data_IF_767875266102
#
_entry.id   IF_767875266102
#
_cell.length_a   1.000
_cell.length_b   1.000
_cell.length_c   1.000
_cell.angle_alpha   90.00
_cell.angle_beta   90.00
_cell.angle_gamma   90.00
#
_symmetry.space_group_name_H-M   'P 1'
#
loop_
_entity.id
_entity.type
_entity.pdbx_description
1 polymer ?
#
# COMPACT_ATOMS: atom_id res chain seq x y z
N UNK A 1 0.50 3.56 23.73
CA UNK A 1 -0.70 4.27 22.80
C UNK A 1 -0.45 5.21 21.86
N UNK A 2 0.22 6.52 21.81
CA UNK A 2 0.32 7.25 20.82
C UNK A 2 1.36 6.32 19.75
N UNK A 3 2.04 5.66 20.51
CA UNK A 3 2.73 4.64 18.88
C UNK A 3 1.73 3.39 18.21
N UNK A 4 0.98 2.85 19.25
CA UNK A 4 0.00 1.97 18.47
C UNK A 4 -0.97 2.95 17.39
N UNK A 5 -1.49 4.08 18.28
CA UNK A 5 -2.76 5.08 17.38
C UNK A 5 -2.16 5.91 15.71
N UNK A 6 -0.26 5.81 15.85
CA UNK A 6 0.34 6.54 14.98
C UNK A 6 0.20 5.30 13.68
N UNK A 7 0.27 3.86 14.71
CA UNK A 7 0.81 3.12 12.94
C UNK A 7 -0.49 2.53 12.71
N UNK A 8 -1.30 2.21 13.60
CA UNK A 8 -2.68 1.87 13.28
C UNK A 8 -3.86 2.42 12.27
N UNK A 9 -3.09 4.23 12.01
CA UNK A 9 -3.68 4.94 11.14
C UNK A 9 -3.29 5.20 10.32
N UNK A 10 -1.66 5.20 9.89
CA UNK A 10 -0.89 4.79 8.55
C UNK A 10 -0.83 3.55 7.81
N UNK A 11 -1.24 2.42 8.56
CA UNK A 11 -1.37 1.22 8.15
C UNK A 11 -2.54 0.57 7.83
N UNK A 12 -3.68 1.30 8.44
CA UNK A 12 -4.96 1.07 7.57
C UNK A 12 -5.57 2.01 6.93
N UNK A 13 -5.03 3.52 7.15
CA UNK A 13 -5.41 4.68 6.44
C UNK A 13 -4.65 5.07 5.67
N UNK A 14 -2.87 4.96 5.88
CA UNK A 14 -2.32 6.08 4.74
C UNK A 14 -1.89 7.22 5.34
N UNK A 15 -2.09 7.43 6.53
CA UNK A 15 -1.93 9.02 7.06
C UNK A 15 -2.08 8.79 8.35
N UNK A 16 -1.69 9.77 9.02
CA UNK A 16 -1.56 10.42 10.34
C UNK A 16 -3.07 10.37 11.49
N UNK A 17 -3.62 10.53 12.16
CA UNK A 17 -4.76 10.52 12.77
C UNK A 17 -5.09 12.20 12.30
N UNK A 18 -6.20 12.96 12.59
CA UNK A 18 -7.13 14.20 12.96
C UNK A 18 -6.52 14.47 14.49
N UNK A 19 -6.18 15.56 14.62
CA UNK A 19 -5.75 15.97 16.05
C UNK A 19 -7.02 16.07 17.03
N UNK A 20 -8.28 16.02 16.46
CA UNK A 20 -9.47 15.73 17.42
C UNK A 20 -9.60 14.02 17.66
N UNK A 21 -9.12 13.11 16.44
CA UNK A 21 -8.97 11.84 16.73
C UNK A 21 -7.95 11.31 17.61
N UNK A 22 -6.79 11.50 17.45
CA UNK A 22 -5.75 11.90 18.32
C UNK A 22 -5.95 12.11 19.50
N UNK A 23 -6.65 13.16 20.43
CA UNK A 23 -6.75 13.54 21.22
C UNK A 23 -7.97 12.72 22.21
N UNK A 24 -9.25 12.39 20.86
CA UNK A 24 -9.83 11.75 21.76
C UNK A 24 -9.35 10.08 22.33
N UNK A 25 -8.90 9.15 21.13
CA UNK A 25 -8.34 8.48 21.59
C UNK A 25 -7.31 8.32 22.52
N UNK A 26 -6.51 9.51 23.20
CA UNK A 26 -5.66 9.34 24.02
C UNK A 26 -6.31 9.76 25.34
N UNK A 27 -7.39 10.74 25.51
CA UNK A 27 -8.06 10.87 26.71
C UNK A 27 -9.05 9.66 27.07
N UNK A 28 -9.32 8.79 25.92
CA UNK A 28 -9.90 7.27 26.42
C UNK A 28 -9.40 6.80 26.68
N UNK A 29 -9.93 6.34 28.48
CA UNK A 29 -9.10 5.01 29.08
C UNK A 29 -10.16 3.43 29.01
N UNK A 30 -10.93 3.85 27.85
CA UNK A 30 -11.46 2.47 27.50
C UNK A 30 -11.00 1.49 27.25
N UNK A 31 -11.34 0.27 28.19
CA UNK A 31 -10.41 -0.92 28.00
C UNK A 31 -10.73 -1.24 26.53
N UNK A 32 -11.54 -1.35 25.97
CA UNK A 32 -11.53 -1.45 24.42
C UNK A 32 -11.18 -0.80 22.99
N UNK A 33 -10.86 0.83 23.71
CA UNK A 33 -10.73 2.04 22.81
C UNK A 33 -9.95 1.92 21.43
N UNK A 34 -8.63 0.50 21.64
CA UNK A 34 -8.29 0.04 20.32
C UNK A 34 -8.83 -0.39 19.55
N UNK A 35 -9.48 -1.77 20.27
CA UNK A 35 -10.47 -2.30 19.43
C UNK A 35 -11.55 -1.44 18.57
N UNK A 36 -12.19 -0.78 19.06
CA UNK A 36 -12.91 0.45 18.67
C UNK A 36 -12.66 1.32 17.74
N UNK A 37 -11.23 1.77 17.85
CA UNK A 37 -10.27 2.77 16.87
C UNK A 37 -10.63 1.82 15.26
N UNK A 38 -10.04 0.31 15.53
CA UNK A 38 -9.38 -0.56 14.46
C UNK A 38 -10.37 -0.68 14.06
N UNK A 39 -12.02 -1.18 14.65
CA UNK A 39 -13.28 -1.10 13.69
C UNK A 39 -13.48 0.44 12.68
N UNK A 40 -13.68 1.23 13.71
CA UNK A 40 -13.50 2.68 13.15
C UNK A 40 -13.52 2.56 12.05
N UNK A 41 -11.49 2.50 11.84
CA UNK A 41 -10.84 2.72 10.26
C UNK A 41 -10.87 1.74 9.31
N UNK A 42 -11.03 0.18 9.49
CA UNK A 42 -11.62 -0.29 8.76
C UNK A 42 -12.56 -0.02 8.08
N UNK A 43 -13.57 0.18 8.86
CA UNK A 43 -14.90 0.33 8.10
C UNK A 43 -14.86 2.14 7.23
N UNK A 44 -13.79 2.96 7.37
CA UNK A 44 -13.70 4.28 6.59
C UNK A 44 -13.50 4.47 5.28
N UNK A 45 -13.81 5.31 4.52
CA UNK A 45 -13.59 5.52 3.25
C UNK A 45 -11.69 5.66 3.07
N UNK A 46 -11.07 6.01 3.92
CA UNK A 46 -10.02 6.05 4.28
C UNK A 46 -9.15 4.95 4.00
N UNK A 47 -9.23 3.90 4.48
CA UNK A 47 -9.02 2.61 4.56
C UNK A 47 -8.99 1.95 3.26
N UNK A 48 -10.24 1.98 2.34
CA UNK A 48 -11.03 1.52 1.40
C UNK A 48 -9.32 2.50 0.26
N UNK A 49 -9.69 3.55 0.52
CA UNK A 49 -8.73 4.38 -0.61
C UNK A 49 -7.33 3.87 -0.27
N UNK A 50 -6.68 3.57 0.50
CA UNK A 50 -5.35 3.29 1.42
C UNK A 50 -5.04 1.93 0.76
N UNK A 51 -5.77 0.65 0.38
CA UNK A 51 -6.04 -0.34 0.26
C UNK A 51 -6.38 -0.11 -1.44
N UNK A 52 -6.13 0.41 -1.81
CA UNK A 52 -6.73 0.86 -3.47
C UNK A 52 -4.98 1.03 -4.05
N UNK A 53 -4.71 1.97 -3.52
CA UNK A 53 -3.22 2.89 -3.71
C UNK A 53 -2.29 1.40 -3.04
N UNK A 54 -2.24 0.80 -2.12
CA UNK A 54 -1.40 -0.29 -1.97
C UNK A 54 -1.68 -1.22 -3.25
N UNK A 55 -3.10 -1.65 -3.52
CA UNK A 55 -2.61 -2.92 -4.65
C UNK A 55 -2.66 -2.00 -5.67
N UNK A 56 -2.69 -1.11 -6.23
CA UNK A 56 -2.81 -0.72 -7.22
C UNK A 56 -1.12 -1.06 -7.28
N UNK A 57 -0.14 -0.21 -6.26
CA UNK A 57 1.14 0.09 -6.90
C UNK A 57 1.73 -1.60 -6.84
N UNK A 58 1.36 -2.55 -6.53
CA UNK A 58 1.35 -3.79 -6.48
C UNK A 58 1.40 -4.75 -7.73
N UNK A 59 0.17 -3.86 -8.04
CA UNK A 59 -0.31 -4.92 -9.47
C UNK A 59 0.01 -4.28 -10.49
N UNK A 60 0.32 -2.62 -10.97
CA UNK A 60 1.18 -1.38 -11.80
C UNK A 60 2.57 -1.91 -11.95
N UNK A 61 3.35 -1.79 -13.65
CA UNK A 61 4.49 -1.56 -13.35
C UNK A 61 4.52 -0.24 -12.64
N UNK A 62 5.87 -0.05 -12.36
CA UNK A 62 6.59 1.30 -11.93
C UNK A 62 6.87 1.40 -13.66
N UNK A 63 6.69 3.26 -13.36
CA UNK A 63 6.81 4.25 -14.09
C UNK A 63 5.50 4.75 -15.41
N UNK A 64 4.31 3.86 -15.32
CA UNK A 64 3.86 4.16 -16.02
C UNK A 64 2.47 4.99 -15.94
N UNK A 65 2.95 6.12 -14.92
CA UNK A 65 2.18 6.89 -14.27
C UNK A 65 1.50 8.35 -15.05
N UNK A 66 2.62 8.79 -15.73
CA UNK A 66 2.32 10.22 -16.37
C UNK A 66 1.68 10.51 -17.11
N UNK A 67 1.68 9.58 -18.17
CA UNK A 67 0.62 9.95 -19.53
C UNK A 67 -0.42 8.63 -19.69
N UNK A 68 -0.97 8.02 -18.60
CA UNK A 68 -1.97 6.87 -18.78
C UNK A 68 -2.68 7.33 -16.89
N UNK A 69 -2.51 8.87 -16.72
CA UNK A 69 -3.49 9.10 -15.23
C UNK A 69 -4.69 8.25 -15.16
N UNK A 70 -5.74 8.93 -16.46
CA UNK A 70 -6.78 8.88 -15.97
C UNK A 70 -7.04 7.16 -16.23
N UNK A 71 -6.12 5.98 -16.80
CA UNK A 71 -6.17 4.95 -16.39
C UNK A 71 -5.79 4.45 -15.44
N UNK A 72 -4.84 4.80 -15.17
CA UNK A 72 -4.06 4.60 -13.56
C UNK A 72 -5.52 4.96 -12.28
N UNK A 73 -5.80 6.25 -12.61
CA UNK A 73 -7.46 6.66 -11.75
C UNK A 73 -8.62 5.56 -12.13
N UNK A 74 -9.15 4.77 -13.49
CA UNK A 74 -9.85 4.05 -13.63
C UNK A 74 -9.21 2.54 -13.06
N UNK A 75 -7.89 2.22 -12.86
CA UNK A 75 -7.21 0.80 -11.52
C UNK A 75 -7.87 0.97 -10.36
N UNK A 76 -7.09 2.37 -9.85
CA UNK A 76 -7.57 2.47 -8.21
C UNK A 76 -8.93 2.90 -8.13
N UNK A 77 -10.31 3.76 -8.75
CA UNK A 77 -11.28 3.78 -8.62
C UNK A 77 -12.07 2.27 -8.63
N UNK A 78 -11.50 1.01 -9.08
CA UNK A 78 -11.91 0.03 -9.35
C UNK A 78 -12.01 -0.86 -8.07
N UNK A 79 -10.70 -0.71 -7.83
CA UNK A 79 -9.98 -1.18 -6.06
C UNK A 79 -10.49 -0.80 -5.14
N UNK A 80 -10.78 0.61 -5.13
CA UNK A 80 -11.32 1.16 -4.07
C UNK A 80 -12.96 0.69 -4.09
N UNK A 81 -13.90 0.45 -5.18
CA UNK A 81 -14.96 -0.16 -4.78
C UNK A 81 -15.04 -1.52 -3.80
N UNK A 82 -14.38 -2.10 -5.02
CA UNK A 82 -13.73 -3.52 -4.10
C UNK A 82 -13.55 -3.57 -2.66
N UNK A 83 -12.41 -2.46 -2.12
CA UNK A 83 -12.34 -2.63 -0.63
C UNK A 83 -14.01 -1.93 -0.13
N UNK A 84 -14.29 -0.97 -0.42
CA UNK A 84 -15.20 -0.21 0.03
C UNK A 84 -16.66 -1.06 0.41
N UNK A 85 -16.89 -2.34 -1.08
CA UNK A 85 -17.95 -3.55 -0.66
C UNK A 85 -17.55 -4.25 0.39
N UNK A 86 -16.15 -4.55 0.71
CA UNK A 86 -15.38 -5.58 1.12
C UNK A 86 -15.88 -7.12 0.62
N UNK A 87 -15.27 -6.65 -0.79
CA UNK A 87 -15.31 -7.98 -2.00
C UNK A 87 -14.18 -8.81 -1.30
N UNK A 88 -14.73 -10.29 -1.17
CA UNK A 88 -13.67 -11.50 -1.08
C UNK A 88 -12.95 -11.26 -1.74
N UNK A 89 -11.91 -11.38 -1.23
CA UNK A 89 -10.22 -12.00 -1.95
C UNK A 89 -10.36 -12.85 -3.20
N UNK A 90 -10.48 -13.88 -3.52
CA UNK A 90 -10.83 -14.71 -4.34
C UNK A 90 -11.83 -14.34 -5.85
N UNK A 91 -12.97 -13.58 -5.50
CA UNK A 91 -13.57 -13.07 -5.93
C UNK A 91 -12.91 -11.77 -6.66
N UNK A 92 -12.40 -10.79 -5.93
CA UNK A 92 -12.03 -9.38 -6.71
C UNK A 92 -10.55 -9.99 -7.38
N UNK A 93 -9.45 -11.11 -7.52
CA UNK A 93 -8.93 -11.96 -8.24
C UNK A 93 -9.36 -12.30 -9.28
N UNK A 94 -10.22 -13.35 -9.26
CA UNK A 94 -11.09 -13.84 -10.64
C UNK A 94 -11.86 -12.31 -11.45
N UNK A 95 -12.28 -11.64 -11.05
CA UNK A 95 -12.70 -10.43 -11.31
C UNK A 95 -11.67 -9.45 -12.08
N UNK A 96 -10.17 -9.25 -11.50
CA UNK A 96 -9.21 -9.06 -12.40
C UNK A 96 -8.72 -9.81 -13.18
N UNK A 97 -8.91 -11.25 -13.06
CA UNK A 97 -8.13 -12.18 -14.24
C UNK A 97 -9.44 -12.18 -15.55
N UNK A 98 -10.23 -12.13 -15.23
CA UNK A 98 -11.72 -11.92 -16.24
C UNK A 98 -12.10 -10.68 -16.87
N UNK A 99 -11.09 -9.76 -16.23
CA UNK A 99 -10.95 -8.39 -17.05
C UNK A 99 -11.64 -8.11 -18.45
N UNK A 100 -12.85 -7.57 -18.87
CA UNK A 100 -12.84 -7.36 -19.77
C UNK A 100 -13.35 -5.77 -19.72
N UNK A 101 -12.35 -5.73 -20.65
CA UNK A 101 -12.93 -3.66 -20.77
C UNK A 101 -12.17 -2.75 -21.42
N UNK A 102 -12.16 -1.34 -21.45
CA UNK A 102 -10.88 -0.51 -22.01
C UNK A 102 -9.79 -0.14 -21.26
N UNK A 103 -8.98 0.17 -21.21
CA UNK A 103 -7.54 0.60 -20.30
C UNK A 103 -8.19 1.75 -19.18
N UNK A 104 -9.35 2.45 -19.72
CA UNK A 104 -9.49 3.29 -18.59
C UNK A 104 -10.72 2.86 -17.22
N UNK A 105 -10.76 1.48 -18.15
CA UNK A 105 -12.44 0.69 -17.01
C UNK A 105 -11.18 -0.59 -16.25
N UNK A 106 -10.64 0.04 -15.26
CA UNK A 106 -10.61 -1.06 -13.58
C UNK A 106 -9.68 -1.77 -14.18
N UNK A 107 -9.13 -3.45 -14.38
CA UNK A 107 -8.39 -3.96 -14.07
C UNK A 107 -7.55 -4.14 -15.80
N UNK A 108 -8.20 -3.86 -16.52
CA UNK A 108 -7.50 -3.78 -18.25
C UNK A 108 -6.31 -2.96 -18.60
N UNK A 109 -6.09 -2.29 -17.94
CA UNK A 109 -4.44 -1.90 -17.67
C UNK A 109 -3.42 -2.21 -17.29
N UNK A 110 -3.55 -3.45 -16.20
CA UNK A 110 -2.37 -4.51 -16.24
C UNK A 110 -2.52 -4.99 -17.27
N UNK A 111 -3.37 -5.44 -18.50
CA UNK A 111 -2.67 -6.15 -19.42
C UNK A 111 -2.49 -6.01 -20.64
N UNK A 112 -2.70 -4.42 -20.83
CA UNK A 112 -1.72 -3.60 -21.72
C UNK A 112 -0.72 -3.21 -21.73
N UNK A 113 -0.50 -2.93 -19.89
CA UNK A 113 0.88 -2.47 -19.39
C UNK A 113 1.74 -3.56 -19.51
N UNK A 114 1.69 -4.92 -19.91
CA UNK A 114 2.09 -6.30 -19.65
C UNK A 114 2.19 -6.35 -21.54
N UNK A 115 2.13 -5.94 -22.27
CA UNK A 115 1.94 -5.49 -23.55
C UNK A 115 1.24 -6.91 -24.23
N UNK A 116 0.13 -7.46 -23.52
CA UNK A 116 -0.72 -8.99 -23.73
C UNK A 116 0.17 -9.70 -24.13
N UNK A 117 1.21 -9.66 -24.01
CA UNK A 117 2.43 -11.18 -23.92
C UNK A 117 2.21 -11.67 -22.69
N UNK A 118 2.04 -13.20 -23.57
CA UNK A 118 1.74 -14.36 -22.73
C UNK A 118 2.66 -14.58 -21.04
N UNK A 119 3.99 -14.60 -21.91
CA UNK A 119 5.20 -14.54 -20.78
C UNK A 119 5.09 -13.59 -19.70
N UNK A 120 4.80 -12.54 -20.74
CA UNK A 120 4.82 -11.52 -19.38
C UNK A 120 3.26 -10.90 -18.34
N UNK A 121 2.68 -11.87 -18.70
CA UNK A 121 1.01 -12.23 -17.80
C UNK A 121 1.14 -13.18 -17.02
N UNK A 122 1.99 -14.58 -17.52
CA UNK A 122 2.41 -15.26 -16.73
C UNK A 122 3.51 -15.12 -15.44
N UNK A 123 4.41 -13.96 -15.91
CA UNK A 123 5.63 -13.46 -14.64
C UNK A 123 4.80 -12.74 -13.58
N UNK A 124 3.96 -11.77 -14.21
CA UNK A 124 3.40 -11.29 -13.06
C UNK A 124 2.14 -11.81 -12.33
N UNK A 125 1.67 -12.07 -13.10
CA UNK A 125 0.45 -12.73 -11.98
C UNK A 125 0.57 -13.98 -11.28
N UNK A 126 1.78 -14.84 -11.87
CA UNK A 126 2.34 -15.85 -10.92
C UNK A 126 3.01 -14.89 -9.36
N UNK A 127 3.99 -14.00 -9.82
CA UNK A 127 4.49 -13.22 -8.05
C UNK A 127 3.08 -12.49 -7.84
N UNK A 128 1.91 -11.78 -8.14
CA UNK A 128 1.13 -11.08 -7.70
C UNK A 128 0.44 -11.80 -6.49
N UNK A 129 -0.20 -12.57 -7.47
CA UNK A 129 -1.59 -13.80 -7.32
C UNK A 129 -0.67 -14.78 -6.15
N UNK A 130 0.28 -15.15 -6.71
CA UNK A 130 0.73 -16.70 -6.12
C UNK A 130 1.67 -16.88 -5.22
N UNK A 131 2.58 -15.51 -5.40
CA UNK A 131 4.04 -15.43 -4.85
C UNK A 131 4.84 -16.31 -5.23
N UNK A 132 5.04 -16.67 -6.50
CA UNK A 132 5.77 -17.57 -7.19
C UNK A 132 6.49 -16.57 -8.15
N UNK A 133 8.18 -17.03 -8.03
CA UNK A 133 9.51 -16.05 -9.33
C UNK A 133 9.46 -17.01 -10.19
N UNK A 134 8.64 -17.73 -10.93
CA UNK A 134 8.35 -18.92 -12.03
C UNK A 134 9.55 -17.96 -13.24
N UNK A 135 9.89 -16.67 -13.69
CA UNK A 135 10.34 -16.10 -14.51
C UNK A 135 11.30 -16.59 -15.13
N UNK A 136 12.67 -17.23 -14.32
CA UNK A 136 13.87 -17.98 -14.39
C UNK A 136 13.18 -19.05 -15.24
N UNK A 137 12.21 -19.85 -15.42
CA UNK A 137 11.78 -20.99 -15.69
C UNK A 137 11.41 -20.61 -17.50
N UNK A 138 11.15 -19.31 -17.72
CA UNK A 138 11.35 -18.90 -19.17
C UNK A 138 11.57 -19.83 -20.15
N UNK A 139 13.14 -19.79 -19.57
CA UNK A 139 14.78 -19.29 -20.60
C UNK A 139 15.23 -21.47 -20.73
N UNK A 140 14.92 -21.01 -19.65
CA UNK A 140 15.75 -22.58 -18.46
C UNK A 140 14.91 -22.97 -17.12
N UNK A 141 15.20 -24.82 -16.67
CA UNK A 141 14.68 -25.22 -16.19
C UNK A 141 15.39 -24.06 -14.72
N UNK A 142 14.39 -23.97 -13.82
CA UNK A 142 14.78 -23.19 -12.53
C UNK A 142 15.84 -23.45 -11.71
N UNK A 143 17.36 -22.75 -11.87
CA UNK A 143 18.48 -23.36 -11.06
C UNK A 143 18.28 -23.56 -9.78
N UNK A 144 16.91 -23.40 -8.58
CA UNK A 144 17.76 -23.83 -7.24
C UNK A 144 16.33 -24.20 -6.58
N UNK A 145 14.97 -24.24 -7.52
CA UNK A 145 13.47 -24.26 -7.60
C UNK A 145 13.26 -25.45 -8.48
N UNK A 146 11.93 -25.76 -8.20
CA UNK A 146 11.46 -27.22 -8.80
C UNK A 146 10.15 -26.43 -10.16
N UNK A 147 10.89 -25.14 -10.13
CA UNK A 147 9.82 -25.09 -11.88
C UNK A 147 10.67 -25.50 -12.70
N UNK A 148 9.89 -25.94 -14.08
CA UNK A 148 10.12 -26.36 -15.59
C UNK A 148 10.07 -25.30 -16.39
N UNK A 149 10.71 -25.42 -17.33
CA UNK A 149 10.55 -24.25 -18.36
C UNK A 149 8.92 -24.74 -19.14
N UNK A 150 8.85 -26.19 -18.91
CA UNK A 150 7.36 -26.86 -19.67
C UNK A 150 6.07 -26.10 -18.37
N UNK A 151 6.66 -25.81 -17.23
CA UNK A 151 5.97 -25.33 -16.04
C UNK A 151 5.27 -23.79 -16.10
N UNK A 152 6.50 -22.91 -17.04
CA UNK A 152 6.26 -21.39 -16.81
C UNK A 152 5.15 -21.42 -18.27
N UNK A 153 5.80 -22.09 -19.86
CA UNK A 153 4.67 -22.24 -20.65
C UNK A 153 3.62 -22.53 -20.82
N UNK A 154 3.19 -23.80 -20.10
CA UNK A 154 2.13 -24.02 -19.73
C UNK A 154 1.07 -23.37 -18.67
N UNK A 155 1.76 -22.31 -17.69
CA UNK A 155 0.79 -21.18 -16.98
C UNK A 155 0.81 -20.13 -17.80
N UNK A 156 2.09 -19.73 -19.15
CA UNK A 156 1.84 -18.66 -19.91
C UNK A 156 0.41 -19.23 -21.29
N UNK A 157 0.27 -20.17 -21.34
CA UNK A 157 -0.67 -20.72 -22.47
C UNK A 157 -2.44 -20.26 -21.98
N UNK A 158 -2.20 -19.80 -20.60
CA UNK A 158 -3.87 -19.34 -19.84
C UNK A 158 -4.17 -18.03 -20.46
N UNK A 159 -2.95 -16.94 -21.03
CA UNK A 159 -2.91 -16.15 -21.63
C UNK A 159 -2.73 -15.98 -22.82
N UNK A 160 -2.44 -16.73 -24.08
CA UNK A 160 -1.90 -17.30 -25.11
C UNK A 160 -3.36 -17.07 -26.43
N UNK A 161 -4.50 -16.59 -25.70
CA UNK A 161 -5.59 -16.44 -26.19
C UNK A 161 -6.58 -15.09 -25.98
N UNK A 162 -5.43 -14.48 -25.30
CA UNK A 162 -5.78 -12.67 -25.71
C UNK A 162 -5.85 -11.48 -26.49
N UNK A 163 -6.13 -10.94 -26.77
CA UNK A 163 -6.01 -9.89 -27.53
C UNK A 163 -7.19 -8.16 -27.52
N UNK A 164 -6.33 -7.31 -28.25
CA UNK A 164 -6.84 -5.95 -27.77
C UNK A 164 -7.38 -6.17 -29.58
N UNK A 165 -8.84 -5.70 -29.90
CA UNK A 165 -8.75 -5.11 -31.37
C UNK A 165 -8.39 -4.27 -31.46
N UNK A 166 -7.95 -3.97 -32.90
CA UNK A 166 -7.77 -2.18 -33.58
C UNK A 166 -8.60 -1.14 -33.34
N UNK A 167 -8.42 -0.26 -33.33
CA UNK A 167 -9.00 0.83 -32.70
C UNK A 167 -10.17 1.09 -33.64
N UNK A 168 -11.49 0.63 -33.52
CA UNK A 168 -13.05 0.86 -34.19
C UNK A 168 -13.57 2.21 -33.64
N UNK A 169 -14.00 3.05 -34.94
CA UNK A 169 -14.49 4.48 -34.66
C UNK A 169 -13.78 5.20 -33.48
N UNK A 170 -12.46 5.61 -33.33
CA UNK A 170 -12.32 6.06 -31.67
C UNK A 170 -12.51 5.76 -30.50
N UNK A 171 -13.39 4.25 -30.24
CA UNK A 171 -13.59 4.39 -29.41
C UNK A 171 -12.97 3.22 -28.43
N UNK A 172 -12.45 3.12 -27.38
CA UNK A 172 -11.21 2.53 -26.61
C UNK A 172 -11.86 1.00 -26.47
N UNK A 173 -10.85 -0.07 -27.24
CA UNK A 173 -11.69 -1.29 -27.75
C UNK A 173 -11.61 -2.50 -26.56
N UNK A 174 -12.38 -2.78 -25.95
CA UNK A 174 -12.66 -3.85 -24.93
C UNK A 174 -11.21 -4.84 -25.19
N UNK A 175 -10.81 -5.67 -23.75
CA UNK A 175 -10.18 -6.73 -23.77
C UNK A 175 -11.05 -7.44 -23.96
N UNK A 176 -10.28 -9.01 -25.09
CA UNK A 176 -11.27 -10.33 -25.57
C UNK A 176 -10.83 -11.59 -25.59
N UNK A 177 -11.66 -11.98 -24.92
CA UNK A 177 -10.58 -13.57 -24.93
C UNK A 177 -11.34 -14.21 -26.29
N UNK A 178 -10.06 -15.16 -27.44
CA UNK A 178 -9.88 -15.34 -28.61
C UNK A 178 -10.19 -17.02 -28.47
N UNK A 179 -11.04 -17.64 -29.64
CA UNK A 179 -11.49 -19.16 -29.45
C UNK A 179 -9.88 -19.91 -29.75
N UNK A 180 -8.79 -19.05 -30.42
CA UNK A 180 -8.02 -19.55 -30.58
C UNK A 180 -6.53 -19.01 -30.64
N UNK A 181 -5.55 -19.34 -30.16
CA UNK A 181 -3.76 -19.46 -29.52
C UNK A 181 -3.54 -20.25 -28.17
N UNK A 182 -2.07 -20.53 -29.02
CA UNK A 182 -1.03 -21.36 -28.56
C UNK A 182 0.35 -20.73 -28.50
N UNK A 183 0.87 -21.34 -27.05
CA UNK A 183 2.54 -20.66 -26.70
C UNK A 183 2.83 -22.19 -27.21
N UNK A 184 4.38 -21.82 -27.61
CA UNK A 184 5.44 -22.23 -28.51
C UNK A 184 6.62 -22.86 -27.31
N UNK A 185 7.01 -23.47 -27.01
CA UNK A 185 8.63 -24.16 -26.09
C UNK A 185 9.39 -23.17 -26.73
N UNK A 186 10.17 -22.54 -26.12
CA UNK A 186 11.26 -21.60 -27.11
C UNK A 186 12.54 -22.39 -27.86
N UNK A 187 12.69 -22.37 -29.30
CA UNK A 187 13.82 -22.74 -29.82
C UNK A 187 12.75 -24.19 -30.07
N UNK A 188 11.25 -24.37 -30.27
CA UNK A 188 11.04 -25.59 -30.53
C UNK A 188 9.93 -25.02 -31.66
N UNK A 189 9.03 -26.13 -31.93
CA UNK A 189 7.64 -26.43 -32.12
C UNK A 189 6.40 -26.84 -31.51
N UNK A 190 6.84 -27.51 -30.18
CA UNK A 190 6.45 -27.62 -29.03
C UNK A 190 5.02 -26.94 -28.62
N UNK A 191 4.01 -26.98 -29.14
CA UNK A 191 2.93 -26.40 -28.12
C UNK A 191 2.50 -27.14 -26.71
N UNK A 192 2.45 -26.15 -26.05
CA UNK A 192 2.08 -26.04 -24.57
C UNK A 192 0.57 -26.07 -24.47
N UNK A 193 -0.05 -26.57 -23.89
CA UNK A 193 -1.27 -26.89 -23.42
C UNK A 193 -1.09 -25.73 -21.53
N UNK A 194 -2.26 -25.17 -21.76
CA UNK A 194 -2.51 -24.60 -20.20
C UNK A 194 -2.61 -25.67 -18.95
N UNK A 195 -1.29 -25.48 -18.26
CA UNK A 195 -1.20 -26.16 -16.99
C UNK A 195 -1.02 -25.10 -15.47
N UNK A 196 -1.82 -25.56 -14.96
CA UNK A 196 -1.77 -25.05 -13.26
C UNK A 196 0.08 -25.46 -12.61
N UNK A 197 -0.10 -24.08 -12.15
CA UNK A 197 1.46 -24.29 -11.21
C UNK A 197 1.76 -25.62 -10.51
N UNK A 198 2.61 -26.22 -10.64
CA UNK A 198 3.17 -27.69 -9.92
C UNK A 198 2.32 -28.86 -10.28
N UNK A 199 1.39 -28.86 -11.27
CA UNK A 199 0.79 -29.91 -12.13
C UNK A 199 1.36 -30.54 -13.19
N UNK A 200 1.49 -31.56 -13.28
CA UNK A 200 1.68 -32.19 -14.82
C UNK A 200 1.03 -32.61 -15.79
N UNK A 201 -0.31 -32.95 -15.56
CA UNK A 201 -1.79 -33.35 -16.68
C UNK A 201 -1.50 -31.26 -17.24
N UNK A 202 -2.09 -31.05 -17.99
CA UNK A 202 -3.19 -29.89 -19.09
C UNK A 202 -4.38 -30.04 -18.07
N UNK A 203 -4.91 -28.52 -18.21
CA UNK A 203 -6.31 -28.79 -17.76
C UNK A 203 -7.07 -28.97 -18.62
N UNK A 204 -7.99 -29.55 -18.27
CA UNK A 204 -9.22 -30.80 -18.90
C UNK A 204 -10.22 -29.73 -18.83
N UNK A 205 -10.54 -28.79 -17.56
CA UNK A 205 -12.01 -28.08 -17.80
C UNK A 205 -11.94 -26.97 -19.07
N UNK A 206 -13.09 -27.46 -19.53
CA UNK A 206 -13.71 -26.34 -20.54
C UNK A 206 -14.80 -25.66 -20.43
N UNK A 207 -14.89 -24.78 -19.49
CA UNK A 207 -15.92 -24.51 -18.94
C UNK A 207 -15.08 -23.04 -18.86
N UNK A 208 -15.99 -21.75 -20.07
CA UNK A 208 -15.24 -20.36 -19.96
C UNK A 208 -14.00 -20.44 -21.28
N UNK A 209 -13.47 -19.55 -21.37
CA UNK A 209 -12.00 -18.95 -21.77
C UNK A 209 -10.86 -20.16 -21.04
N UNK A 210 -9.44 -19.63 -20.96
CA UNK A 210 -8.99 -20.13 -20.63
C UNK A 210 -8.22 -19.21 -18.63
N UNK A 211 -8.80 -17.92 -19.21
CA UNK A 211 -8.84 -16.99 -18.43
C UNK A 211 -9.41 -17.16 -17.23
N UNK A 212 -11.10 -17.86 -17.50
CA UNK A 212 -11.93 -18.05 -16.48
C UNK A 212 -11.32 -19.53 -15.54
N UNK A 213 -11.15 -20.03 -16.68
CA UNK A 213 -10.34 -21.80 -16.08
C UNK A 213 -9.40 -21.32 -14.87
N UNK A 214 -8.23 -20.36 -15.48
CA UNK A 214 -7.72 -20.10 -14.23
C UNK A 214 -7.98 -19.57 -13.03
N UNK A 215 -8.88 -18.50 -12.90
CA UNK A 215 -9.31 -17.65 -12.04
C UNK A 215 -10.46 -18.24 -11.28
N UNK A 216 -10.84 -19.79 -11.71
CA UNK A 216 -11.64 -20.53 -11.17
C UNK A 216 -10.76 -21.74 -9.75
N UNK A 217 -9.76 -22.10 -10.34
CA UNK A 217 -8.69 -22.63 -9.83
C UNK A 217 -7.79 -21.87 -8.83
N UNK A 218 -7.66 -20.66 -9.36
CA UNK A 218 -7.60 -19.56 -8.26
C UNK A 218 -7.72 -19.09 -7.19
N UNK A 219 -9.40 -19.06 -7.43
CA UNK A 219 -9.83 -19.00 -6.50
C UNK A 219 -10.61 -19.58 -5.51
N UNK A 220 -10.42 -21.27 -5.81
CA UNK A 220 -11.21 -22.20 -5.19
C UNK A 220 -9.84 -22.28 -4.01
N UNK A 221 -10.39 -22.68 -2.71
CA UNK A 221 -10.64 -23.22 -1.71
C UNK A 221 -8.93 -23.87 -1.15
N UNK A 222 -9.19 -24.68 -1.78
CA UNK A 222 -7.98 -25.69 -1.99
C UNK A 222 -6.52 -25.39 -2.50
N UNK A 223 -6.56 -24.46 -3.16
CA UNK A 223 -5.35 -23.20 -3.99
C UNK A 223 -4.51 -23.35 -2.99
N UNK A 224 -3.18 -23.99 -3.21
CA UNK A 224 -2.12 -23.74 -2.48
C UNK A 224 -1.34 -22.41 -2.23
N UNK A 225 -1.96 -21.77 -2.99
CA UNK A 225 -0.47 -20.60 -3.33
C UNK A 225 -1.44 -19.36 -3.14
N UNK A 226 -2.56 -18.77 -3.82
CA UNK A 226 -3.80 -18.03 -3.84
C UNK A 226 -3.28 -17.07 -2.24
N UNK A 227 -3.72 -18.22 -1.16
CA UNK A 227 -4.83 -18.08 0.17
C UNK A 227 -2.97 -17.36 1.18
N UNK A 228 -2.11 -18.51 0.84
CA UNK A 228 -0.59 -17.93 1.29
C UNK A 228 -0.13 -16.64 0.77
N UNK A 229 -0.46 -16.58 -0.51
CA UNK A 229 0.53 -15.41 -1.33
C UNK A 229 -0.19 -14.11 -0.71
N UNK A 230 -1.59 -14.22 -0.25
CA UNK A 230 -2.30 -13.01 0.36
C UNK A 230 -2.00 -12.88 2.15
N UNK A 231 -2.30 -13.66 2.59
CA UNK A 231 -1.57 -14.19 3.92
C UNK A 231 -0.27 -13.38 4.29
N UNK A 232 0.84 -13.61 3.44
CA UNK A 232 1.83 -12.97 3.77
C UNK A 232 2.23 -11.81 3.25
N UNK A 233 1.34 -11.51 2.39
CA UNK A 233 1.12 -9.94 1.89
C UNK A 233 0.57 -8.90 2.52
N UNK A 234 -0.52 -9.42 3.18
CA UNK A 234 -1.12 -8.90 4.40
C UNK A 234 -0.15 -8.44 5.71
N UNK A 235 0.13 -9.40 5.46
CA UNK A 235 1.49 -9.93 7.20
C UNK A 235 2.57 -8.70 7.09
N UNK A 236 3.07 -8.65 5.59
CA UNK A 236 4.37 -7.70 5.21
C UNK A 236 3.53 -6.32 4.75
N UNK A 237 2.70 -6.07 4.82
CA UNK A 237 2.07 -4.69 4.74
C UNK A 237 1.79 -4.12 6.48
N UNK A 238 1.55 -4.75 7.46
CA UNK A 238 1.18 -4.45 8.76
C UNK A 238 2.48 -4.29 9.36
N UNK A 239 3.39 -5.35 9.12
CA UNK A 239 4.62 -5.65 10.23
C UNK A 239 5.28 -5.37 9.46
N UNK A 240 5.86 -4.64 8.33
CA UNK A 240 7.09 -4.25 7.53
C UNK A 240 7.77 -5.59 6.59
N UNK A 241 7.75 -6.31 7.33
CA UNK A 241 8.03 -7.91 6.87
C UNK A 241 7.30 -8.94 6.67
N UNK A 242 7.14 -9.84 5.20
CA UNK A 242 6.66 -10.72 5.06
C UNK A 242 7.26 -11.90 6.42
N UNK A 243 6.05 -13.10 6.74
CA UNK A 243 6.88 -14.38 7.37
C UNK A 243 7.62 -15.19 6.16
N UNK A 244 7.31 -15.15 5.00
CA UNK A 244 8.75 -15.09 3.48
C UNK A 244 9.12 -13.94 2.94
N UNK A 245 10.19 -13.89 2.97
CA UNK A 245 11.02 -12.52 2.57
C UNK A 245 12.03 -13.01 1.36
N UNK A 246 11.87 -12.50 0.31
CA UNK A 246 10.89 -11.35 -0.31
C UNK A 246 9.54 -11.65 -0.57
N UNK A 247 8.64 -10.79 -0.52
CA UNK A 247 7.35 -11.46 0.01
C UNK A 247 6.29 -12.23 -1.21
N UNK A 248 6.92 -11.91 -2.36
CA UNK A 248 6.53 -12.62 -3.46
C UNK A 248 7.67 -13.74 -4.06
N UNK A 249 8.19 -14.63 -2.97
CA UNK A 249 8.94 -15.51 -3.70
C UNK A 249 8.66 -16.73 -2.22
N UNK A 250 7.52 -17.42 -2.36
CA UNK A 250 6.96 -18.43 -1.51
C UNK A 250 7.35 -20.11 -1.90
N UNK A 251 8.74 -20.09 -2.27
CA UNK A 251 9.14 -21.23 -3.00
C UNK A 251 9.86 -22.13 -2.21
N UNK A 252 9.53 -23.14 -2.71
CA UNK A 252 10.14 -24.41 -1.56
C UNK A 252 11.93 -24.05 -0.82
N UNK A 253 12.60 -23.39 -1.67
CA UNK A 253 13.89 -22.74 -1.21
C UNK A 253 14.11 -22.00 -0.54
N UNK A 254 12.76 -21.31 -0.25
CA UNK A 254 12.40 -19.61 0.70
C UNK A 254 11.32 -20.42 2.22
N UNK A 255 11.96 -21.28 3.06
CA UNK A 255 10.87 -21.18 3.92
C UNK A 255 9.91 -20.19 4.91
N UNK A 256 9.05 -19.80 5.25
CA UNK A 256 8.69 -19.09 5.90
C UNK A 256 9.04 -19.14 7.48
N UNK A 257 9.78 -17.87 8.06
CA UNK A 257 10.24 -17.94 8.88
C UNK A 257 9.39 -18.40 10.75
N UNK A 258 8.10 -18.14 10.57
CA UNK A 258 7.36 -19.13 11.27
C UNK A 258 6.07 -20.06 10.54
N UNK A 259 6.85 -21.56 10.13
CA UNK A 259 6.03 -21.94 9.48
C UNK A 259 4.24 -22.41 9.87
N UNK A 260 4.25 -22.93 11.28
CA UNK A 260 2.94 -23.24 12.04
C UNK A 260 2.14 -22.24 12.46
N UNK A 261 2.64 -20.61 12.30
CA UNK A 261 1.66 -19.46 12.43
C UNK A 261 0.71 -18.96 10.91
N UNK A 262 1.91 -19.60 9.94
CA UNK A 262 1.51 -19.18 8.62
C UNK A 262 0.77 -20.12 8.10
N UNK A 263 0.67 -21.31 8.14
CA UNK A 263 -0.33 -22.41 7.83
C UNK A 263 -1.71 -22.02 9.00
N UNK A 264 -1.74 -21.79 9.93
CA UNK A 264 -2.92 -21.07 10.58
C UNK A 264 -3.59 -20.24 10.30
N UNK A 265 -2.72 -19.18 9.51
CA UNK A 265 -3.21 -17.70 8.82
C UNK A 265 -3.88 -18.15 7.92
N UNK A 266 -3.53 -19.04 7.25
CA UNK A 266 -3.67 -19.70 5.74
C UNK A 266 -5.35 -19.74 5.77
N UNK A 267 -5.40 -20.89 6.82
CA UNK A 267 -6.82 -21.85 7.03
C UNK A 267 -7.46 -20.64 7.43
N UNK A 268 -7.18 -19.57 8.47
CA UNK A 268 -8.05 -19.14 9.00
C UNK A 268 -8.65 -17.71 7.99
N UNK A 269 -7.93 -17.46 7.23
CA UNK A 269 -7.99 -16.98 5.98
C UNK A 269 -9.02 -17.47 4.79
N UNK A 270 -9.16 -18.61 4.39
CA UNK A 270 -9.72 -19.58 3.77
C UNK A 270 -10.94 -19.39 4.48
N UNK A 271 -10.87 -20.13 5.47
CA UNK A 271 -12.12 -20.28 6.58
C UNK A 271 -13.13 -18.57 7.23
N UNK A 272 -12.42 -17.79 6.71
CA UNK A 272 -13.33 -16.60 6.70
C UNK A 272 -13.85 -16.46 5.54
N UNK A 273 -13.64 -16.60 4.64
CA UNK A 273 -14.10 -16.56 3.25
C UNK A 273 -12.98 -15.36 2.07
N UNK A 274 -12.13 -15.58 2.55
CA UNK A 274 -11.44 -14.39 1.71
C UNK A 274 -11.22 -13.23 2.22
N UNK A 275 -11.50 -13.01 3.46
CA UNK A 275 -12.27 -11.44 3.40
C UNK A 275 -10.27 -10.89 4.51
N UNK A 276 -9.96 -9.69 3.40
CA UNK A 276 -8.89 -9.53 3.87
C UNK A 276 -8.68 -8.39 4.89
N UNK A 277 -9.82 -7.68 5.26
CA UNK A 277 -10.74 -6.85 6.32
C UNK A 277 -10.54 -7.10 7.70
N UNK A 278 -11.03 -8.69 7.69
CA UNK A 278 -11.34 -9.48 8.49
C UNK A 278 -9.53 -9.92 9.29
N UNK A 279 -9.07 -10.70 7.99
CA UNK A 279 -7.69 -10.51 7.90
C UNK A 279 -7.02 -9.22 8.72
N UNK A 280 -6.72 -8.33 8.37
CA UNK A 280 -6.45 -6.89 9.03
C UNK A 280 -7.07 -6.72 10.51
N UNK A 281 -8.23 -6.88 10.42
CA UNK A 281 -8.37 -6.69 12.08
C UNK A 281 -8.01 -7.81 12.77
N UNK A 282 -8.28 -9.00 12.78
CA UNK A 282 -7.65 -9.95 13.65
C UNK A 282 -6.00 -9.49 13.98
N UNK A 283 -5.19 -9.49 12.83
CA UNK A 283 -3.83 -9.12 12.84
C UNK A 283 -3.68 -8.13 13.90
N UNK A 284 -4.42 -7.06 14.01
CA UNK A 284 -4.36 -5.80 14.34
C UNK A 284 -5.06 -5.50 15.91
N UNK A 285 -5.25 -6.94 15.87
CA UNK A 285 -6.02 -6.95 17.53
C UNK A 285 -4.56 -7.64 18.50
N UNK A 286 -3.30 -8.16 17.59
CA UNK A 286 -2.83 -9.52 18.68
C UNK A 286 -2.13 -8.37 19.18
N UNK A 287 -1.35 -8.92 19.96
CA UNK A 287 -0.29 -8.46 20.73
C UNK A 287 1.45 -8.07 19.90
N UNK A 288 1.56 -8.84 18.75
CA UNK A 288 2.30 -8.74 18.01
C UNK A 288 2.83 -7.40 18.02
N UNK A 289 1.19 -7.49 16.71
CA UNK A 289 1.48 -6.10 15.99
C UNK A 289 1.29 -4.85 16.80
N UNK A 290 0.79 -5.00 18.26
CA UNK A 290 1.06 -3.89 19.25
C UNK A 290 2.35 -3.27 19.84
N UNK A 291 3.00 -4.38 20.21
CA UNK A 291 4.18 -4.45 20.17
C UNK A 291 4.64 -3.10 20.03
N UNK A 292 5.76 -2.49 21.20
CA UNK A 292 6.71 -0.96 21.07
C UNK A 292 7.71 -1.30 19.71
N UNK A 293 8.61 -0.27 18.85
CA UNK A 293 9.73 -0.45 18.43
C UNK A 293 10.72 0.16 19.10
N UNK A 294 10.70 0.40 20.61
CA UNK A 294 11.67 0.84 21.30
C UNK A 294 12.80 -0.34 21.62
N UNK A 295 13.11 -0.95 21.39
CA UNK A 295 13.97 -2.58 21.63
C UNK A 295 15.66 -1.97 21.91
N UNK A 296 16.21 -1.96 23.03
CA UNK A 296 17.25 -1.26 23.36
C UNK A 296 18.65 -2.34 22.68
N UNK A 297 18.38 -3.67 23.02
CA UNK A 297 19.16 -4.70 22.78
C UNK A 297 18.83 -5.46 21.78
N UNK A 298 19.76 -5.72 20.40
CA UNK A 298 19.64 -6.32 19.36
C UNK A 298 18.08 -5.86 18.74
N UNK A 299 18.03 -4.82 18.02
CA UNK A 299 16.52 -4.35 16.96
C UNK A 299 16.73 -5.31 15.76
N UNK A 300 17.84 -6.02 15.22
CA UNK A 300 17.68 -6.26 14.07
C UNK A 300 16.59 -8.40 14.49
N UNK A 301 17.19 -9.15 15.42
CA UNK A 301 16.68 -9.86 15.76
C UNK A 301 15.39 -10.04 16.49
N UNK A 302 15.14 -8.81 16.97
CA UNK A 302 13.76 -8.31 17.77
C UNK A 302 12.77 -8.21 16.51
N UNK A 303 13.04 -7.70 15.30
CA UNK A 303 12.45 -7.56 14.01
C UNK A 303 11.81 -8.66 13.25
N UNK A 304 12.97 -9.75 13.48
CA UNK A 304 13.04 -11.38 12.52
C UNK A 304 11.96 -12.17 12.94
N UNK A 305 12.31 -11.82 14.40
CA UNK A 305 11.15 -12.57 15.42
C UNK A 305 9.87 -11.86 15.77
N UNK A 306 9.20 -10.66 15.35
CA UNK A 306 8.21 -10.19 15.51
C UNK A 306 8.01 -9.67 17.01
N UNK A 307 9.57 -9.70 17.34
CA UNK A 307 9.51 -9.67 19.63
C UNK A 307 9.21 -8.03 19.58
N UNK A 308 9.11 -6.58 18.29
CA UNK A 308 9.18 -5.55 18.13
C UNK A 308 8.54 -5.18 16.97
N UNK A 309 7.83 -4.05 16.81
CA UNK A 309 7.18 -3.51 15.66
C UNK A 309 8.89 -2.71 14.99
N UNK A 310 8.83 -3.35 13.61
CA UNK A 310 10.45 -2.16 13.10
C UNK A 310 9.63 -1.35 12.72
N UNK A 311 10.55 0.24 12.86
CA UNK A 311 10.86 1.39 12.18
C UNK A 311 10.57 1.81 10.66
N UNK A 312 9.53 1.87 10.11
CA UNK A 312 9.35 1.48 9.16
C UNK A 312 9.54 3.44 8.05
N UNK A 313 10.10 4.00 6.73
CA UNK A 313 9.98 5.00 6.20
C UNK A 313 8.30 4.72 5.87
N UNK A 314 7.80 6.49 5.78
CA UNK A 314 6.11 6.33 5.04
C UNK A 314 6.72 6.07 3.40
N UNK A 315 5.68 5.93 3.10
CA UNK A 315 6.06 6.08 1.55
C UNK A 315 4.96 7.17 0.89
N UNK A 316 5.94 7.59 -0.16
CA UNK A 316 5.86 8.75 -0.57
C UNK A 316 3.99 9.41 -0.79
N UNK A 317 2.99 8.26 -0.86
CA UNK A 317 2.00 8.75 -0.94
C UNK A 317 1.52 8.87 0.89
N UNK A 318 2.11 8.05 1.99
CA UNK A 318 1.42 8.69 2.90
C UNK A 318 1.60 9.67 4.07
N UNK A 319 3.39 10.00 3.28
CA UNK A 319 3.96 11.16 3.78
C UNK A 319 3.88 12.67 3.06
N UNK A 320 3.18 12.78 1.97
CA UNK A 320 2.24 13.59 1.32
C UNK A 320 0.83 13.72 1.76
N UNK A 321 0.22 12.75 2.11
CA UNK A 321 -1.32 12.45 2.87
C UNK A 321 -1.45 12.85 4.00
N UNK A 322 -0.16 12.66 4.84
CA UNK A 322 0.09 12.95 6.10
C UNK A 322 0.66 14.12 6.12
N UNK A 323 1.07 15.46 5.26
CA UNK A 323 1.61 16.34 5.45
C UNK A 323 0.42 17.30 4.65
N UNK A 324 -0.12 16.99 4.48
CA UNK A 324 -1.60 17.58 3.58
C UNK A 324 -2.91 17.78 5.12
N UNK A 325 -2.78 16.80 5.55
CA UNK A 325 -3.65 16.40 6.81
C UNK A 325 -3.26 17.39 8.01
N UNK A 326 -2.01 17.33 8.33
CA UNK A 326 -0.75 18.12 9.37
C UNK A 326 -1.33 19.72 9.31
N UNK A 327 -1.30 19.89 7.95
CA UNK A 327 -1.61 21.44 7.57
C UNK A 327 -2.68 21.80 7.24
N UNK A 328 -3.73 21.10 7.93
CA UNK A 328 -5.11 21.19 7.50
C UNK A 328 -4.99 21.83 5.74
N UNK A 329 -4.57 21.33 4.68
CA UNK A 329 -4.68 21.71 3.39
C UNK A 329 -5.71 20.73 2.77
N UNK A 330 -6.62 21.25 1.55
CA UNK A 330 -7.18 20.33 0.88
C UNK A 330 -6.31 20.68 -0.29
N UNK A 331 -6.44 19.28 -0.95
CA UNK A 331 -5.43 19.01 -2.37
C UNK A 331 -6.27 19.80 -3.52
N UNK A 332 -5.54 20.22 -4.53
CA UNK A 332 -6.37 20.84 -5.65
C UNK A 332 -6.03 19.94 -6.59
N UNK A 333 -7.49 19.14 -6.94
CA UNK A 333 -7.85 18.10 -8.02
C UNK A 333 -8.39 19.33 -8.82
N UNK A 334 -7.46 18.22 -10.31
CA UNK A 334 -7.86 19.05 -11.76
C UNK A 334 -9.08 18.03 -12.17
N UNK A 335 -9.27 16.90 -11.59
CA UNK A 335 -10.31 16.06 -12.00
C UNK A 335 -11.54 16.74 -12.60
N UNK A 336 -12.17 16.05 -13.38
CA UNK A 336 -13.41 16.32 -13.89
C UNK A 336 -14.35 16.49 -13.27
N UNK A 337 -15.24 17.70 -12.94
CA UNK A 337 -16.55 17.93 -12.55
C UNK A 337 -17.49 16.99 -11.77
N UNK A 338 -16.81 16.79 -10.44
CA UNK A 338 -17.92 15.60 -9.72
C UNK A 338 -17.22 14.63 -9.05
N UNK A 339 -15.76 14.60 -9.48
CA UNK A 339 -14.57 13.72 -8.84
C UNK A 339 -13.60 14.38 -8.52
N UNK A 340 -13.32 14.10 -7.12
CA UNK A 340 -12.23 14.85 -6.23
C UNK A 340 -11.01 13.46 -6.26
N UNK A 341 -10.42 13.58 -6.67
CA UNK A 341 -9.70 12.22 -6.52
C UNK A 341 -7.87 12.97 -7.04
N UNK A 342 -7.35 12.60 -5.57
CA UNK A 342 -6.12 13.01 -5.35
C UNK A 342 -4.94 12.35 -6.27
N UNK A 343 -5.07 11.87 -7.32
CA UNK A 343 -4.29 11.44 -8.15
C UNK A 343 -4.11 11.93 -9.63
N UNK A 344 -5.19 13.93 -9.76
CA UNK A 344 -5.53 14.12 -10.21
C UNK A 344 -4.85 16.10 -9.69
N UNK A 345 -4.26 15.51 -8.19
CA UNK A 345 -3.46 16.69 -7.54
C UNK A 345 -1.99 17.30 -8.81
N UNK A 346 -1.64 17.85 -9.37
CA UNK A 346 -0.78 17.75 -10.20
C UNK A 346 0.85 18.03 -9.20
N UNK A 347 0.60 18.92 -7.64
CA UNK A 347 1.59 18.77 -6.73
C UNK A 347 2.00 17.55 -6.34
N UNK A 348 0.51 16.82 -5.57
CA UNK A 348 0.51 15.49 -4.96
C UNK A 348 1.22 14.69 -5.94
N UNK A 349 1.27 14.56 -7.48
CA UNK A 349 2.33 13.53 -8.50
C UNK A 349 3.47 13.87 -8.56
N UNK A 350 3.91 14.86 -8.95
CA UNK A 350 5.21 15.86 -8.50
C UNK A 350 6.15 15.58 -7.06
N UNK A 351 5.34 15.72 -5.90
CA UNK A 351 6.01 15.44 -4.76
C UNK A 351 6.35 13.77 -4.94
N UNK A 352 4.81 12.81 -5.06
CA UNK A 352 5.36 11.46 -5.25
C UNK A 352 6.62 10.66 -6.10
N UNK A 353 6.51 11.22 -7.21
CA UNK A 353 7.08 11.52 -7.91
C UNK A 353 9.22 11.42 -7.71
N UNK A 354 9.03 12.43 -6.78
CA UNK A 354 10.23 12.46 -6.32
C UNK A 354 10.80 12.11 -5.17
N UNK A 355 9.96 11.54 -4.44
CA UNK A 355 10.17 11.29 -2.94
C UNK A 355 9.90 9.29 -3.13
N UNK A 356 9.51 8.81 -3.90
CA UNK A 356 9.37 7.33 -4.43
C UNK A 356 10.80 6.62 -4.05
N UNK A 357 10.72 5.81 -3.41
CA UNK A 357 11.43 4.75 -3.27
C UNK A 357 11.74 3.30 -4.29
N UNK A 358 13.03 2.87 -4.44
CA UNK A 358 13.33 1.99 -4.98
C UNK A 358 13.45 0.83 -4.61
N UNK A 359 13.81 0.69 -3.11
CA UNK A 359 13.47 -0.41 -2.59
C UNK A 359 12.30 -1.42 -2.75
N UNK A 360 12.76 -2.85 -2.64
CA UNK A 360 11.44 -3.86 -2.77
C UNK A 360 11.34 -4.18 -1.18
N UNK A 361 12.02 -3.43 0.02
CA UNK A 361 11.45 -3.80 1.21
C UNK A 361 10.73 -2.30 1.76
N UNK A 362 10.36 -2.63 2.82
CA UNK A 362 9.36 -1.58 3.49
C UNK A 362 10.20 -0.86 4.73
N UNK A 363 11.45 -1.61 4.55
CA UNK A 363 12.50 -1.20 5.92
C UNK A 363 13.47 -0.51 5.55
N UNK A 364 13.86 -0.45 4.06
CA UNK A 364 14.87 0.19 3.70
C UNK A 364 14.80 1.74 3.41
N UNK A 365 15.35 2.91 4.22
CA UNK A 365 15.60 4.51 3.92
C UNK A 365 15.88 4.64 2.93
N UNK A 366 15.74 4.68 2.11
CA UNK A 366 16.17 5.65 0.97
C UNK A 366 16.40 6.55 0.56
N UNK A 367 16.18 7.87 1.39
CA UNK A 367 15.95 9.34 0.92
C UNK A 367 17.24 9.79 1.43
N UNK A 368 17.68 10.23 0.01
CA UNK A 368 18.86 10.78 -0.36
C UNK A 368 18.96 12.51 0.37
N UNK A 369 19.95 13.21 -0.15
CA UNK A 369 20.16 14.61 0.40
C UNK A 369 19.08 15.33 -0.23
N UNK A 370 19.03 15.14 -2.00
CA UNK A 370 18.23 15.29 -2.54
C UNK A 370 16.30 15.31 -1.59
N UNK A 371 16.03 14.29 -1.23
CA UNK A 371 14.61 14.27 -0.49
C UNK A 371 14.94 14.51 0.56
N UNK A 372 16.28 14.90 1.92
CA UNK A 372 16.33 15.83 2.25
C UNK A 372 15.62 17.43 2.50
N UNK A 373 16.81 17.52 1.24
CA UNK A 373 16.73 18.52 1.27
C UNK A 373 15.52 19.50 0.95
N UNK A 374 14.46 18.43 -0.21
CA UNK A 374 13.22 19.08 -0.47
C UNK A 374 12.10 18.61 0.19
N UNK A 375 12.48 17.98 1.52
CA UNK A 375 11.53 18.05 2.59
C UNK A 375 11.86 19.42 3.71
N UNK A 376 13.00 19.91 3.76
CA UNK A 376 13.41 21.24 4.31
C UNK A 376 12.81 22.35 3.39
N UNK A 377 13.15 22.48 2.33
CA UNK A 377 13.15 23.88 1.25
C UNK A 377 11.96 23.80 0.39
N UNK A 378 10.81 22.37 -0.06
CA UNK A 378 10.20 22.02 -0.79
C UNK A 378 8.94 22.56 -1.02
N UNK A 379 8.12 23.22 -1.58
CA UNK A 379 7.28 24.29 -1.48
C UNK A 379 5.79 23.71 -0.40
N UNK A 380 5.96 22.29 -0.68
CA UNK A 380 5.09 21.74 0.51
C UNK A 380 5.42 22.04 1.97
N UNK A 381 6.67 22.31 2.27
CA UNK A 381 6.93 22.44 3.79
C UNK A 381 7.64 24.35 4.52
N UNK A 382 7.54 24.67 2.98
CA UNK A 382 8.43 25.88 2.73
C UNK A 382 6.97 26.83 3.27
N UNK A 383 6.11 26.27 2.79
CA UNK A 383 4.44 26.94 3.09
C UNK A 383 3.72 26.73 4.51
N UNK A 384 4.60 25.56 5.14
CA UNK A 384 4.43 25.90 6.78
C UNK A 384 4.83 26.82 7.27
N UNK A 385 5.50 27.05 6.90
CA UNK A 385 6.04 28.45 8.16
C UNK A 385 5.41 29.46 7.61
N UNK A 386 4.85 30.02 6.48
CA UNK A 386 4.01 30.53 6.41
C UNK A 386 2.33 30.62 7.72
N UNK A 387 2.28 31.86 7.68
CA UNK A 387 1.26 32.12 8.79
C UNK A 387 -0.06 32.29 8.29
N UNK A 388 -0.11 31.76 6.53
CA UNK A 388 -1.78 31.62 6.30
C UNK A 388 -1.92 29.75 5.78
N UNK A 389 -1.04 29.33 6.38
CA UNK A 389 -1.48 27.93 6.29
C UNK A 389 -3.02 27.54 7.09
N UNK A 390 -3.35 26.11 7.25
CA UNK A 390 -5.09 26.49 7.95
C UNK A 390 -4.81 25.71 9.19
N UNK A 391 -3.57 25.38 9.56
CA UNK A 391 -3.51 24.57 10.88
C UNK A 391 -2.87 26.07 11.67
N UNK A 392 -1.75 26.84 11.45
CA UNK A 392 -1.63 27.74 12.38
C UNK A 392 -2.57 28.90 12.17
N UNK A 393 -3.44 29.27 11.42
CA UNK A 393 -4.40 30.17 10.83
C UNK A 393 -5.48 29.66 12.19
N UNK A 394 -5.61 28.47 12.51
CA UNK A 394 -6.72 27.91 13.33
C UNK A 394 -6.10 28.23 14.78
N UNK A 395 -4.81 28.07 15.26
CA UNK A 395 -4.04 27.99 16.08
C UNK A 395 -4.34 29.64 16.66
N UNK A 396 -4.04 30.24 15.98
CA UNK A 396 -4.17 32.15 15.87
C UNK A 396 -5.81 32.42 16.76
N UNK A 397 -6.95 31.68 17.06
CA UNK A 397 -7.97 31.62 17.43
C UNK A 397 -7.34 32.21 19.00
N UNK A 398 -8.39 33.14 19.67
CA UNK A 398 -8.12 33.05 21.16
C UNK A 398 -8.55 32.45 22.36
N UNK A 399 -8.93 31.35 22.21
CA UNK A 399 -9.27 30.32 23.17
C UNK A 399 -8.22 29.52 22.98
N UNK A 400 -7.04 28.92 22.42
CA UNK A 400 -6.15 28.47 22.80
C UNK A 400 -4.97 29.32 23.13
N UNK A 401 -4.56 28.74 24.60
CA UNK A 401 -3.19 29.07 25.53
C UNK A 401 -1.73 28.29 24.70
N UNK A 402 -0.67 28.79 24.78
CA UNK A 402 0.50 28.30 24.16
C UNK A 402 0.65 26.79 24.57
N UNK A 403 0.67 26.08 25.71
CA UNK A 403 0.68 24.67 26.16
C UNK A 403 -0.38 23.93 24.90
N UNK A 404 -2.14 24.58 24.75
CA UNK A 404 -2.69 23.88 24.07
C UNK A 404 -2.61 24.29 22.28
N UNK A 405 -1.61 25.24 22.23
CA UNK A 405 -1.05 25.18 20.97
C UNK A 405 0.06 24.20 20.30
N UNK A 406 0.62 24.15 21.43
CA UNK A 406 2.26 22.87 21.23
C UNK A 406 1.41 21.41 21.25
N UNK A 407 0.21 21.33 21.89
CA UNK A 407 -0.71 19.89 21.89
C UNK A 407 -1.12 20.14 20.95
N UNK A 408 -1.27 20.82 20.02
CA UNK A 408 -2.04 20.51 19.22
C UNK A 408 -1.57 20.51 17.61
N UNK A 409 0.01 21.26 17.93
CA UNK A 409 1.29 21.05 16.46
C UNK A 409 1.58 19.60 16.63
N UNK A 410 1.60 18.99 18.16
CA UNK A 410 2.39 17.74 18.01
C UNK A 410 1.05 16.76 17.93
N UNK A 411 0.07 16.98 18.04
CA UNK A 411 -1.02 15.69 17.82
C UNK A 411 -1.33 15.73 16.25
N UNK A 412 -1.11 17.14 15.06
CA UNK A 412 -1.31 17.14 14.07
C UNK A 412 -0.20 16.17 13.43
N UNK A 413 1.16 16.46 13.82
CA UNK A 413 2.57 16.02 13.73
C UNK A 413 3.01 14.60 13.84
N UNK A 414 2.84 14.64 14.94
CA UNK A 414 3.15 13.26 15.71
C UNK A 414 2.92 12.55 16.39
N UNK A 415 1.22 12.69 16.41
CA UNK A 415 0.32 11.81 16.45
C UNK A 415 0.00 11.84 18.78
N UNK A 416 1.11 12.25 19.06
CA UNK A 416 1.32 12.28 20.44
C UNK A 416 1.34 13.43 21.17
N UNK A 417 1.41 13.50 22.57
CA UNK A 417 1.31 15.14 23.26
C UNK A 417 2.79 15.14 23.35
N UNK A 418 3.21 16.52 22.98
CA UNK A 418 4.94 16.71 23.89
C UNK A 418 5.42 16.55 25.18
N UNK A 419 6.94 15.99 25.60
CA UNK A 419 6.65 15.85 26.57
C UNK A 419 7.20 16.71 27.64
N UNK A 420 7.88 17.12 28.86
CA UNK A 420 8.34 17.85 29.65
C UNK A 420 9.09 18.73 29.20
N UNK A 421 9.86 18.26 28.35
CA UNK A 421 11.39 18.80 28.01
C UNK A 421 11.21 19.41 26.48
N UNK A 422 10.04 18.71 26.01
CA UNK A 422 10.13 19.54 24.52
C UNK A 422 9.02 20.49 24.74
N UNK A 423 7.97 20.51 25.81
CA UNK A 423 6.81 21.57 25.83
C UNK A 423 7.79 22.80 26.41
N UNK A 424 8.31 22.63 27.45
CA UNK A 424 9.25 23.53 28.32
C UNK A 424 10.15 24.77 26.91
N UNK A 425 10.89 23.69 26.13
CA UNK A 425 11.57 24.06 25.23
C UNK A 425 10.98 24.78 24.29
N UNK A 426 9.56 24.23 23.92
CA UNK A 426 9.29 25.37 22.57
C UNK A 426 8.17 26.35 23.48
N UNK A 427 7.91 26.42 24.83
CA UNK A 427 7.32 27.41 25.32
C UNK A 427 8.13 28.49 25.31
N UNK A 428 9.17 28.54 25.67
CA UNK A 428 10.37 29.38 25.64
C UNK A 428 10.66 30.28 24.44
N UNK A 429 10.99 29.23 23.09
CA UNK A 429 11.10 29.92 22.19
C UNK A 429 9.97 31.08 21.87
N UNK A 430 8.38 30.50 22.07
CA UNK A 430 7.60 31.56 21.28
C UNK A 430 7.46 32.37 22.32
N UNK A 431 7.26 32.51 23.67
CA UNK A 431 7.80 33.63 24.55
C UNK A 431 8.50 34.39 24.76
N UNK A 432 10.07 34.08 23.97
CA UNK A 432 10.79 34.90 23.67
C UNK A 432 10.62 36.03 22.53
N UNK A 433 9.88 35.11 21.08
CA UNK A 433 9.13 35.64 20.45
C UNK A 433 8.05 36.84 20.20
N UNK A 434 7.03 36.27 21.24
CA UNK A 434 6.25 37.17 21.06
C UNK A 434 6.58 38.47 21.84
N UNK A 435 7.89 38.76 23.34
CA UNK A 435 8.25 40.01 23.82
C UNK A 435 8.46 40.66 22.99
N UNK A 436 9.19 40.55 21.42
CA UNK A 436 9.03 41.21 20.66
C UNK A 436 8.26 42.01 19.89
N UNK A 437 7.05 41.45 19.12
CA UNK A 437 6.37 41.29 18.59
C UNK A 437 5.23 40.19 18.63
N UNK A 438 3.93 40.63 18.41
CA UNK A 438 2.86 39.54 18.01
C UNK A 438 3.07 38.98 16.88
N UNK A 439 3.24 39.62 15.66
CA UNK A 439 3.90 38.76 14.33
C UNK A 439 5.13 38.05 14.30
N UNK A 440 5.83 37.91 15.43
CA UNK A 440 6.68 36.97 15.78
C UNK A 440 6.64 35.20 16.27
N UNK A 441 5.33 35.67 17.42
CA UNK A 441 4.82 34.65 17.47
C UNK A 441 3.94 33.79 16.71
N UNK A 442 3.39 34.10 15.78
CA UNK A 442 3.10 33.26 14.59
C UNK A 442 4.37 32.44 13.33
N UNK A 443 5.36 33.62 13.25
CA UNK A 443 6.63 32.67 12.93
C UNK A 443 7.56 31.89 13.86
N UNK A 444 7.68 31.93 15.31
CA UNK A 444 7.99 31.20 15.95
C UNK A 444 6.88 29.84 15.96
N UNK A 445 5.58 29.81 16.35
CA UNK A 445 4.82 28.62 16.02
C UNK A 445 4.88 27.87 14.54
N UNK A 446 5.30 28.86 13.65
CA UNK A 446 5.48 27.86 12.15
C UNK A 446 7.14 27.69 12.49
N UNK A 447 8.04 28.14 12.88
CA UNK A 447 9.11 27.32 13.21
C UNK A 447 9.34 25.88 13.85
N UNK A 448 8.48 25.75 14.75
CA UNK A 448 7.85 24.51 15.29
C UNK A 448 7.42 23.32 15.12
N UNK A 449 6.43 23.94 14.02
CA UNK A 449 5.53 23.50 13.15
C UNK A 449 6.22 22.71 11.76
N UNK A 450 7.45 23.44 11.35
CA UNK A 450 8.95 23.04 10.60
C UNK A 450 9.45 22.26 11.03
N UNK A 451 9.86 22.07 12.27
CA UNK A 451 11.08 21.35 12.98
C UNK A 451 10.56 20.10 13.12
N UNK A 452 8.97 19.79 13.56
CA UNK A 452 8.49 18.38 13.87
C UNK A 452 7.97 18.19 12.54
N UNK A 453 7.94 18.78 11.35
CA UNK A 453 7.57 17.63 10.20
C UNK A 453 8.63 17.81 9.29
N UNK A 454 10.10 18.58 9.50
CA UNK A 454 11.68 17.55 9.21
C UNK A 454 12.16 16.74 10.75
N UNK A 455 11.35 16.35 11.45
CA UNK A 455 11.45 15.07 12.49
C UNK A 455 11.78 14.03 11.59
N UNK A 456 12.71 13.15 12.03
CA UNK A 456 12.57 11.46 11.46
C UNK A 456 11.48 10.91 11.98
N UNK A 457 10.70 11.22 13.22
CA UNK A 457 9.53 10.66 14.18
C UNK A 457 8.39 11.02 12.61
N UNK A 458 7.76 12.27 12.01
CA UNK A 458 7.21 12.49 10.97
C UNK A 458 7.52 11.83 10.11
N UNK A 459 8.43 11.09 9.61
CA UNK A 459 8.71 10.74 8.42
C UNK A 459 8.45 9.25 9.06
N UNK A 460 8.43 8.49 9.50
CA UNK A 460 8.49 7.24 10.17
C UNK A 460 6.96 6.52 10.56
N UNK A 461 6.95 5.35 10.13
CA UNK A 461 6.05 4.32 11.18
C UNK A 461 6.13 3.65 12.46
N UNK A 462 6.29 3.68 13.53
CA UNK A 462 7.05 3.32 14.45
C UNK A 462 5.62 2.49 15.16
#
# INVERSE_FOLDING_TARGET
>A
DAEFLRRVFLDLTGAVPRVSQAREFLDDSSPDKRQRLIEHLLASPGHATHMANTWRNIMLPEGFAAEQITNVAGVQNWLRMQFVENLRYDRMVSDFLVATGGGDTGPALFYTAQELKPEKLASATARIFLGLQIECAQCHDHPFDRWKQADFWGYAAFFAQLRQPEMMNGQAVQLVDLERGDVTLPDTETVVPPRYPGTIDAVTDQRGSRRVQLAIWMASRDNPYLPRAAVNRVWAHLFGRGLVQPVDDLGEHNPPSHPQLFDELTHYFVDTGFDLRELMRMLTNTQAYQRTSAVADDPATAVELYAAMPVRPLTAEQLYDSLMRALLRQGASNAPAGFDNPLFDPRRQAFVARMQARSRSALDYEAGVPQALMLMNGVEVAESVNSSNGLLAALEAPWFNDPQRMETLFLATLSRRPNSDEQAMFLEHIQTAEANNATERTAALGDVLWALLNSAEFAMNH
#
